data_IF_762690290875
#
_entry.id   IF_762690290875
#
_cell.length_a   1.000
_cell.length_b   1.000
_cell.length_c   1.000
_cell.angle_alpha   90.00
_cell.angle_beta   90.00
_cell.angle_gamma   90.00
#
_symmetry.space_group_name_H-M   'P 1'
#
loop_
_entity.id
_entity.type
_entity.pdbx_description
1 polymer ?
#
# COMPACT_ATOMS: atom_id res chain seq x y z
N UNK A 1 46.77 47.29 0.95
CA UNK A 1 47.02 45.81 0.97
C UNK A 1 45.15 45.40 0.92
N UNK A 2 44.48 45.47 -0.34
CA UNK A 2 42.93 44.98 0.27
C UNK A 2 43.26 43.32 0.01
N UNK A 3 42.52 42.33 0.60
CA UNK A 3 42.91 41.00 0.39
C UNK A 3 42.29 40.99 -1.50
N UNK A 4 43.10 39.92 -1.86
CA UNK A 4 42.97 39.51 -3.05
C UNK A 4 41.45 38.41 -3.34
N UNK A 5 40.62 38.80 -3.89
CA UNK A 5 39.58 37.91 -4.33
C UNK A 5 39.66 36.90 -5.20
N UNK A 6 40.68 36.21 -4.79
CA UNK A 6 41.15 34.44 -5.83
C UNK A 6 41.16 33.62 -5.34
N UNK A 7 40.65 33.71 -3.95
CA UNK A 7 40.21 32.18 -3.25
C UNK A 7 39.14 31.41 -3.75
N UNK A 8 39.87 30.32 -4.72
CA UNK A 8 38.68 29.35 -5.34
C UNK A 8 38.05 28.95 -4.15
N UNK A 9 36.67 29.35 -4.15
CA UNK A 9 35.35 28.73 -3.09
C UNK A 9 35.64 27.07 -3.64
N UNK A 10 35.83 26.00 -2.73
CA UNK A 10 35.64 24.97 -3.13
C UNK A 10 34.10 25.04 -2.65
N UNK A 11 33.53 24.78 -4.16
CA UNK A 11 32.03 24.61 -4.25
C UNK A 11 31.68 23.10 -3.96
N UNK A 12 32.24 22.22 -3.42
CA UNK A 12 32.80 20.90 -2.97
C UNK A 12 32.85 20.76 -1.32
N UNK A 13 32.93 22.14 -0.39
CA UNK A 13 33.20 21.53 1.01
C UNK A 13 31.37 22.39 1.75
N UNK A 14 30.42 21.36 2.21
CA UNK A 14 29.62 21.75 3.00
C UNK A 14 28.06 22.70 3.33
N UNK A 15 27.73 22.02 2.28
CA UNK A 15 26.12 21.73 2.31
C UNK A 15 25.89 21.81 3.65
N UNK A 16 24.92 22.13 4.50
CA UNK A 16 24.62 22.01 5.72
C UNK A 16 23.70 20.42 5.57
N UNK A 17 23.57 19.62 6.16
CA UNK A 17 23.01 17.90 5.91
C UNK A 17 21.28 18.50 5.83
N UNK A 18 20.82 18.10 4.73
CA UNK A 18 20.02 18.65 4.09
C UNK A 18 18.62 18.19 5.23
N UNK A 19 17.94 19.23 5.87
CA UNK A 19 17.06 18.57 6.73
C UNK A 19 16.28 17.51 6.59
N UNK A 20 15.90 16.53 7.66
CA UNK A 20 14.92 15.36 7.00
C UNK A 20 13.40 16.02 6.42
N UNK A 21 13.13 17.25 6.77
CA UNK A 21 11.42 17.85 6.55
C UNK A 21 12.42 18.41 4.46
N UNK A 22 13.18 18.74 4.23
CA UNK A 22 13.80 18.80 2.98
C UNK A 22 13.92 17.61 1.89
N UNK A 23 14.40 16.55 2.71
CA UNK A 23 14.52 15.40 2.26
C UNK A 23 12.98 14.54 1.71
N UNK A 24 11.97 15.08 2.73
CA UNK A 24 10.80 14.67 2.37
C UNK A 24 10.07 15.37 1.12
N UNK A 25 10.38 16.65 1.06
CA UNK A 25 9.55 17.45 -0.01
C UNK A 25 10.77 17.05 -1.24
N UNK A 26 11.91 16.93 -1.41
CA UNK A 26 12.74 16.21 -2.44
C UNK A 26 12.56 14.85 -2.92
N UNK A 27 10.96 13.75 -2.15
CA UNK A 27 10.87 12.62 -2.23
C UNK A 27 11.59 11.60 -2.04
N UNK A 28 13.16 12.12 -1.60
CA UNK A 28 14.11 11.03 -1.13
C UNK A 28 13.44 10.24 0.31
N UNK A 29 12.97 10.41 1.05
CA UNK A 29 12.21 9.68 2.12
C UNK A 29 10.69 10.03 2.10
N UNK A 30 10.45 8.58 2.87
CA UNK A 30 9.08 8.61 2.66
C UNK A 30 8.47 8.84 4.34
N UNK A 31 7.63 9.56 4.26
CA UNK A 31 6.53 9.95 5.40
C UNK A 31 5.49 8.82 6.16
N UNK A 32 5.20 9.27 7.19
CA UNK A 32 4.06 8.04 8.16
C UNK A 32 3.14 7.80 7.23
N UNK A 33 2.78 9.02 6.56
CA UNK A 33 1.33 9.20 5.49
C UNK A 33 1.52 8.22 4.57
N UNK A 34 2.73 8.93 4.14
CA UNK A 34 3.04 8.05 2.08
C UNK A 34 3.61 6.59 2.76
N UNK A 35 3.65 5.92 3.72
CA UNK A 35 3.93 4.67 3.71
C UNK A 35 2.38 4.35 4.21
N UNK A 36 1.99 4.40 4.72
CA UNK A 36 0.16 3.86 4.92
C UNK A 36 -0.69 4.12 3.62
N UNK A 37 -0.44 5.28 2.89
CA UNK A 37 -0.93 5.24 1.50
C UNK A 37 -0.61 4.21 0.80
N UNK A 38 0.75 3.83 0.35
CA UNK A 38 1.37 2.69 -0.14
C UNK A 38 1.06 1.27 0.61
N UNK A 39 0.93 1.54 2.00
CA UNK A 39 0.11 0.20 2.03
C UNK A 39 -1.28 0.20 1.93
N UNK A 40 -1.91 1.37 1.88
CA UNK A 40 -3.65 0.84 1.65
C UNK A 40 -3.67 0.92 -0.23
N UNK A 41 -2.99 1.33 -1.09
CA UNK A 41 -2.70 0.66 -2.60
C UNK A 41 -2.37 -0.59 -2.41
N UNK A 42 -1.23 -1.51 -1.70
CA UNK A 42 -1.33 -2.59 -2.09
C UNK A 42 -2.24 -3.39 -1.50
N UNK A 43 -3.11 -2.65 -0.01
CA UNK A 43 -4.47 -3.91 0.08
C UNK A 43 -5.60 -3.50 -0.96
N UNK A 44 -6.09 -2.59 -1.85
CA UNK A 44 -6.79 -2.71 -2.96
C UNK A 44 -6.34 -3.20 -4.26
N UNK A 45 -4.86 -3.21 -4.24
CA UNK A 45 -4.58 -4.45 -5.59
C UNK A 45 -4.49 -5.57 -4.98
N UNK A 46 -3.95 -6.04 -3.66
CA UNK A 46 -4.32 -7.20 -3.39
C UNK A 46 -6.08 -8.07 -3.45
N UNK A 47 -7.09 -7.11 -2.76
CA UNK A 47 -8.08 -7.05 -3.17
C UNK A 47 -8.65 -7.31 -4.33
N UNK A 48 -8.27 -6.99 -4.96
CA UNK A 48 -8.36 -7.15 -6.95
C UNK A 48 -8.06 -8.38 -7.68
N UNK A 49 -6.60 -8.59 -6.80
CA UNK A 49 -6.30 -10.35 -7.33
C UNK A 49 -7.23 -11.04 -7.00
N UNK A 50 -7.13 -11.78 -7.89
CA UNK A 50 -8.13 -13.11 -7.86
C UNK A 50 -7.60 -13.87 -6.53
N UNK A 51 -7.64 -14.67 -5.42
CA UNK A 51 -7.35 -15.61 -4.86
C UNK A 51 -7.37 -16.74 -5.90
N UNK A 52 -6.10 -17.28 -6.36
CA UNK A 52 -5.89 -18.59 -7.26
C UNK A 52 -7.15 -19.56 -6.31
N UNK A 53 -6.79 -19.49 -5.13
CA UNK A 53 -7.64 -20.82 -4.97
C UNK A 53 -9.48 -20.12 -4.31
N UNK A 54 -9.41 -19.28 -4.04
CA UNK A 54 -10.94 -18.74 -3.50
C UNK A 54 -11.73 -18.52 -4.56
N UNK A 55 -10.95 -18.04 -5.54
CA UNK A 55 -11.71 -17.35 -7.10
C UNK A 55 -12.37 -19.00 -7.54
N UNK A 56 -11.64 -19.72 -7.60
CA UNK A 56 -11.74 -21.66 -8.03
C UNK A 56 -13.56 -21.72 -6.77
N UNK A 57 -13.08 -21.60 -5.79
CA UNK A 57 -13.95 -21.78 -5.13
C UNK A 57 -15.25 -21.48 -4.59
N UNK A 58 -15.75 -19.86 -5.08
CA UNK A 58 -16.68 -19.04 -5.30
C UNK A 58 -17.51 -19.50 -6.81
N UNK A 59 -16.40 -19.43 -7.77
CA UNK A 59 -17.07 -19.84 -8.71
C UNK A 59 -17.36 -21.59 -8.53
N UNK A 60 -18.71 -21.34 -8.18
CA UNK A 60 -19.47 -22.31 -9.10
C UNK A 60 -18.88 -22.50 -9.95
N UNK A 61 -18.32 -24.00 -10.67
CA UNK A 61 -18.21 -24.09 -12.34
C UNK A 61 -19.35 -23.55 -13.06
N UNK A 62 -19.77 -22.75 -13.37
CA UNK A 62 -20.72 -22.65 -14.16
C UNK A 62 -19.88 -22.55 -15.52
N UNK A 63 -19.64 -24.16 -16.11
CA UNK A 63 -19.72 -24.62 -17.02
C UNK A 63 -21.37 -24.56 -17.49
N UNK A 64 -21.84 -23.77 -18.52
CA UNK A 64 -23.11 -23.73 -18.57
C UNK A 64 -23.57 -25.05 -19.68
N UNK A 65 -24.11 -26.20 -19.31
CA UNK A 65 -24.19 -27.65 -19.59
C UNK A 65 -24.55 -27.35 -20.99
N UNK A 66 -25.52 -26.32 -21.29
CA UNK A 66 -25.49 -25.73 -22.92
C UNK A 66 -25.85 -24.89 -23.27
N UNK A 67 -25.10 -23.71 -23.56
CA UNK A 67 -25.65 -22.31 -24.04
C UNK A 67 -26.17 -22.42 -25.39
N UNK A 68 -27.83 -22.46 -25.24
CA UNK A 68 -28.91 -22.41 -26.48
C UNK A 68 -29.01 -21.25 -27.55
N UNK A 69 -28.33 -20.05 -26.95
CA UNK A 69 -28.34 -19.05 -27.62
C UNK A 69 -27.44 -18.29 -28.07
N UNK A 70 -27.46 -18.67 -29.94
CA UNK A 70 -26.10 -18.04 -30.53
C UNK A 70 -25.95 -16.65 -30.27
N UNK A 71 -27.01 -15.52 -30.37
CA UNK A 71 -26.58 -14.63 -30.56
C UNK A 71 -26.69 -13.27 -29.13
N UNK A 72 -26.85 -14.44 -28.18
CA UNK A 72 -27.02 -13.20 -26.70
C UNK A 72 -25.34 -13.01 -26.76
N UNK A 73 -24.42 -11.92 -27.35
CA UNK A 73 -23.48 -11.37 -27.01
C UNK A 73 -22.68 -11.85 -25.22
N UNK A 74 -21.31 -11.40 -25.20
CA UNK A 74 -21.08 -11.19 -24.39
C UNK A 74 -21.26 -10.38 -22.82
N UNK A 75 -22.08 -9.65 -23.67
CA UNK A 75 -22.67 -8.52 -22.51
C UNK A 75 -24.04 -9.19 -21.84
N UNK A 76 -24.78 -9.64 -22.59
CA UNK A 76 -25.95 -10.37 -22.26
C UNK A 76 -26.01 -11.32 -21.39
N UNK A 77 -25.13 -12.16 -21.53
CA UNK A 77 -24.79 -13.54 -20.82
C UNK A 77 -24.08 -13.39 -19.43
N UNK A 78 -25.09 -12.31 -18.75
CA UNK A 78 -24.37 -11.56 -17.36
C UNK A 78 -25.22 -11.53 -16.63
N UNK A 79 -26.50 -11.70 -17.05
CA UNK A 79 -27.80 -11.70 -15.98
C UNK A 79 -28.18 -10.82 -16.01
N UNK A 80 -28.36 -9.66 -16.57
CA UNK A 80 -28.88 -7.84 -15.61
C UNK A 80 -29.91 -7.94 -17.38
N UNK A 81 -31.18 -7.44 -16.77
CA UNK A 81 -32.46 -7.29 -17.21
C UNK A 81 -32.21 -5.75 -17.89
N UNK A 82 -31.01 -4.90 -17.60
CA UNK A 82 -31.39 -3.60 -17.75
C UNK A 82 -29.92 -2.97 -19.36
N UNK A 83 -29.96 -2.16 -19.29
CA UNK A 83 -29.25 -1.51 -20.22
C UNK A 83 -28.21 -1.70 -20.03
N UNK A 84 -26.89 -1.87 -20.80
CA UNK A 84 -25.77 -2.12 -21.45
C UNK A 84 -24.66 -0.90 -20.88
N UNK A 85 -25.33 0.27 -20.62
CA UNK A 85 -24.79 1.47 -20.46
C UNK A 85 -24.18 1.43 -18.61
N UNK A 86 -25.46 0.32 -18.14
CA UNK A 86 -25.85 0.65 -16.68
C UNK A 86 -25.12 -0.15 -15.77
N UNK A 87 -23.94 -1.25 -16.63
CA UNK A 87 -23.17 -2.42 -15.81
C UNK A 87 -22.45 -1.48 -15.03
N UNK A 88 -22.18 -1.82 -13.62
CA UNK A 88 -20.67 -1.16 -13.28
C UNK A 88 -19.88 -1.87 -14.00
N UNK A 89 -18.94 -0.76 -14.47
CA UNK A 89 -17.10 -1.17 -14.98
C UNK A 89 -16.39 -2.10 -13.63
N UNK A 90 -15.96 -3.17 -14.28
CA UNK A 90 -14.86 -4.20 -13.56
C UNK A 90 -14.11 -3.45 -13.31
N UNK A 91 -12.88 -2.96 -12.10
CA UNK A 91 -12.28 -2.42 -11.90
C UNK A 91 -11.12 -3.24 -12.77
N UNK A 92 -10.14 -2.59 -13.29
CA UNK A 92 -9.11 -2.92 -14.59
C UNK A 92 -8.18 -4.22 -13.31
N UNK A 93 -8.30 -5.15 -13.94
CA UNK A 93 -7.20 -5.98 -13.81
C UNK A 93 -5.80 -5.58 -12.98
N UNK A 94 -5.22 -6.01 -12.30
CA UNK A 94 -3.71 -5.55 -11.20
C UNK A 94 -2.74 -5.68 -12.01
N UNK A 95 -1.97 -4.73 -12.62
CA UNK A 95 -1.19 -4.39 -13.43
C UNK A 95 0.24 -5.54 -12.84
N UNK A 96 1.81 -5.75 -13.32
CA UNK A 96 2.71 -6.30 -12.64
C UNK A 96 3.17 -5.25 -12.03
N UNK A 97 3.36 -4.42 -12.82
CA UNK A 97 3.60 -3.07 -11.90
C UNK A 97 3.22 -3.05 -10.72
N UNK A 98 1.63 -2.62 -10.29
CA UNK A 98 1.07 -2.73 -9.08
C UNK A 98 1.08 -3.96 -8.13
N UNK A 99 1.26 -5.05 -8.97
CA UNK A 99 1.95 -6.65 -8.01
C UNK A 99 3.20 -6.16 -7.43
N UNK A 100 4.16 -5.76 -8.59
CA UNK A 100 5.71 -5.46 -7.80
C UNK A 100 5.51 -3.97 -6.55
N UNK A 101 5.14 -3.46 -6.59
CA UNK A 101 4.95 -1.98 -5.77
C UNK A 101 4.00 -2.58 -4.02
N UNK A 102 2.78 -3.14 -4.98
CA UNK A 102 2.12 -4.29 -3.54
C UNK A 102 3.19 -5.56 -3.00
N UNK A 103 4.14 -6.05 -3.60
CA UNK A 103 4.60 -6.66 -3.07
C UNK A 103 6.00 -5.97 -1.93
N UNK A 104 6.51 -4.85 -3.12
CA UNK A 104 7.61 -3.90 -1.78
C UNK A 104 6.74 -3.89 -0.55
N UNK A 105 5.57 -3.13 -0.48
CA UNK A 105 4.79 -2.48 0.75
C UNK A 105 4.59 -3.78 1.49
N UNK A 106 4.61 -5.07 0.83
CA UNK A 106 4.22 -5.78 2.50
C UNK A 106 5.39 -6.24 2.65
N UNK A 107 6.18 -6.01 1.67
CA UNK A 107 7.92 -6.25 2.24
C UNK A 107 8.22 -5.52 3.65
N UNK A 108 8.01 -4.16 3.58
CA UNK A 108 8.47 -3.01 4.75
C UNK A 108 7.46 -4.05 6.05
N UNK A 109 6.25 -4.34 5.86
CA UNK A 109 5.60 -5.26 7.20
C UNK A 109 5.87 -6.31 7.82
N UNK A 110 7.37 -6.61 7.27
CA UNK A 110 8.41 -7.53 7.61
C UNK A 110 8.94 -6.91 8.61
N UNK A 111 9.54 -5.79 9.07
CA UNK A 111 10.60 -5.57 9.95
C UNK A 111 9.29 -5.06 11.09
N UNK A 112 8.21 -5.39 11.02
CA UNK A 112 7.53 -5.25 12.12
C UNK A 112 7.46 -6.42 12.94
N UNK A 113 7.15 -6.36 14.43
CA UNK A 113 7.05 -7.76 15.39
C UNK A 113 6.10 -8.38 14.38
N UNK A 114 6.07 -10.20 14.53
CA UNK A 114 4.81 -11.01 13.96
C UNK A 114 3.93 -10.43 14.42
N UNK A 115 3.26 -9.85 16.09
CA UNK A 115 2.31 -9.93 16.98
C UNK A 115 1.77 -8.70 16.29
N UNK A 116 2.16 -7.24 15.79
CA UNK A 116 1.61 -5.86 15.37
C UNK A 116 1.49 -6.59 13.84
N UNK A 117 1.99 -7.50 13.07
CA UNK A 117 1.57 -7.56 11.66
C UNK A 117 0.28 -7.42 11.43
N UNK A 118 -0.36 -8.33 12.16
CA UNK A 118 -1.46 -8.66 12.50
C UNK A 118 -2.65 -7.39 12.82
N UNK A 119 -2.36 -6.11 13.68
CA UNK A 119 -2.82 -5.27 13.75
C UNK A 119 -2.79 -4.41 12.93
N UNK A 120 -1.03 -4.37 11.92
CA UNK A 120 -1.20 -3.27 11.27
C UNK A 120 -2.36 -3.88 9.70
N UNK A 121 -2.25 -5.19 9.59
CA UNK A 121 -2.87 -5.26 8.06
C UNK A 121 -4.74 -5.32 8.50
N UNK A 122 -5.21 -5.14 9.54
CA UNK A 122 -6.43 -5.55 10.23
C UNK A 122 -6.74 -3.91 10.17
N UNK A 123 -5.56 -2.45 10.74
CA UNK A 123 -5.64 -1.21 10.38
C UNK A 123 -5.92 -0.84 9.07
N UNK A 124 -4.96 -0.96 8.50
CA UNK A 124 -5.12 -0.51 7.11
C UNK A 124 -5.80 -1.17 6.17
N UNK A 125 -6.74 -2.57 6.37
CA UNK A 125 -7.43 -3.35 5.90
C UNK A 125 -8.84 -2.38 6.35
N UNK A 126 -8.85 -1.39 7.21
CA UNK A 126 -10.62 -0.68 7.52
C UNK A 126 -10.20 0.39 6.63
N UNK A 127 -9.10 1.42 6.54
CA UNK A 127 -8.60 2.14 5.70
C UNK A 127 -8.92 2.23 4.47
N UNK A 128 -8.33 0.89 3.84
CA UNK A 128 -8.78 0.69 2.39
C UNK A 128 -10.29 0.13 2.18
N UNK A 129 -11.06 0.08 2.94
CA UNK A 129 -12.47 0.21 2.93
C UNK A 129 -13.11 1.18 2.53
N UNK A 130 -12.50 2.45 3.19
CA UNK A 130 -13.05 4.14 2.88
C UNK A 130 -13.40 4.47 4.44
N UNK A 131 -13.25 3.76 5.75
CA UNK A 131 -12.97 4.30 6.66
C UNK A 131 -12.07 5.62 6.96
N UNK A 132 -12.58 6.45 7.53
CA UNK A 132 -11.49 8.40 7.74
C UNK A 132 -10.49 7.20 8.66
N UNK A 133 -11.16 6.64 9.94
CA UNK A 133 -9.95 6.42 10.81
C UNK A 133 -10.64 5.30 11.40
N UNK A 134 -8.78 4.54 11.65
CA UNK A 134 -8.98 2.90 12.12
C UNK A 134 -10.00 3.05 13.70
N UNK A 135 -11.10 1.76 13.28
CA UNK A 135 -11.75 1.89 14.62
C UNK A 135 -11.40 1.00 15.40
N UNK A 136 -10.65 1.20 16.19
CA UNK A 136 -9.28 0.97 17.43
C UNK A 136 -10.36 -0.09 18.12
N UNK A 137 -11.69 0.25 18.98
CA UNK A 137 -12.92 -0.54 19.55
C UNK A 137 -12.58 -2.05 18.66
N UNK A 138 -13.39 -1.73 17.18
CA UNK A 138 -13.91 -3.21 16.57
C UNK A 138 -12.29 -3.66 16.46
N UNK A 139 -11.33 -3.51 16.49
CA UNK A 139 -10.08 -4.12 16.69
C UNK A 139 -10.19 -4.92 17.57
N UNK A 140 -10.65 -4.93 19.23
CA UNK A 140 -10.39 -5.52 19.80
C UNK A 140 -10.38 -7.10 19.79
N UNK A 141 -11.74 -7.57 19.34
CA UNK A 141 -12.25 -8.37 19.38
C UNK A 141 -11.35 -9.52 18.11
N UNK A 142 -10.82 -9.33 16.95
CA UNK A 142 -9.97 -9.80 16.13
C UNK A 142 -8.15 -10.34 16.76
N UNK A 143 -8.42 -9.15 17.17
CA UNK A 143 -7.26 -9.09 18.11
C UNK A 143 -7.01 -10.10 19.68
N UNK A 144 -7.95 -10.82 20.25
CA UNK A 144 -8.00 -11.34 21.34
C UNK A 144 -8.23 -10.53 22.97
N UNK A 145 -7.67 -9.16 22.36
CA UNK A 145 -7.85 -7.79 23.41
C UNK A 145 -9.07 -7.70 24.38
N UNK A 146 -9.02 -7.89 25.51
CA UNK A 146 -10.21 -7.36 26.46
C UNK A 146 -10.81 -6.07 26.47
N UNK A 147 -9.16 -5.26 27.06
CA UNK A 147 -9.47 -3.88 27.07
C UNK A 147 -8.49 -3.17 26.77
N UNK A 148 -8.36 -1.98 25.89
CA UNK A 148 -7.75 -0.87 25.56
C UNK A 148 -7.41 -0.58 24.45
N UNK A 149 -8.13 0.13 23.65
CA UNK A 149 -8.40 0.70 22.45
C UNK A 149 -7.38 1.69 22.01
N UNK A 150 -6.51 2.43 23.27
CA UNK A 150 -5.66 3.55 23.38
C UNK A 150 -4.09 2.74 23.13
N UNK A 151 -3.96 1.36 23.74
CA UNK A 151 -3.00 0.55 23.68
C UNK A 151 -2.72 0.04 22.32
N UNK A 152 -3.68 -0.23 21.47
CA UNK A 152 -3.71 -0.86 20.18
C UNK A 152 -3.19 0.76 19.56
N UNK A 153 -3.40 1.46 19.57
CA UNK A 153 -3.71 3.17 19.02
C UNK A 153 -2.21 2.96 18.91
N UNK A 154 -1.68 3.26 20.41
CA UNK A 154 -0.04 3.38 20.59
C UNK A 154 1.20 1.99 19.44
N UNK A 155 0.38 0.83 19.95
CA UNK A 155 1.02 0.14 19.35
C UNK A 155 1.31 0.06 18.03
N UNK A 156 0.06 0.68 17.18
CA UNK A 156 -0.12 0.57 15.93
C UNK A 156 1.26 1.93 15.08
N UNK A 157 1.19 2.75 15.93
CA UNK A 157 2.39 3.77 15.98
C UNK A 157 3.75 3.50 16.21
N UNK A 158 3.88 2.66 16.89
CA UNK A 158 5.09 2.16 17.35
C UNK A 158 5.73 1.20 15.71
N UNK A 159 4.30 -0.04 15.94
CA UNK A 159 4.85 -0.80 14.64
C UNK A 159 5.24 -0.25 13.33
N UNK A 160 3.93 1.04 12.97
CA UNK A 160 3.93 1.86 11.71
C UNK A 160 5.63 2.29 11.80
N UNK A 161 6.17 3.15 12.58
CA UNK A 161 7.22 3.38 12.67
C UNK A 161 8.67 2.40 12.62
N UNK A 162 8.52 1.53 12.63
CA UNK A 162 9.76 0.58 12.03
C UNK A 162 9.21 0.19 10.60
N UNK A 163 7.97 0.03 10.33
CA UNK A 163 7.89 0.16 9.08
C UNK A 163 8.34 1.23 7.87
N UNK A 164 7.87 2.33 8.05
CA UNK A 164 8.70 3.40 7.63
C UNK A 164 10.12 3.91 8.01
N UNK A 165 10.83 3.54 9.05
CA UNK A 165 12.32 3.14 8.94
C UNK A 165 12.60 1.84 7.60
N UNK A 166 12.09 0.97 7.66
CA UNK A 166 12.49 0.13 6.75
C UNK A 166 12.38 0.32 5.32
N UNK A 167 10.77 1.12 5.09
CA UNK A 167 10.86 1.54 3.79
C UNK A 167 11.80 2.86 3.44
N UNK A 168 12.23 3.67 4.50
CA UNK A 168 13.12 4.64 4.02
C UNK A 168 14.61 4.14 4.17
N UNK A 169 14.85 3.18 4.56
CA UNK A 169 16.29 2.23 4.55
C UNK A 169 16.58 1.56 2.96
N UNK A 170 15.56 1.26 2.49
CA UNK A 170 15.42 0.24 1.23
C UNK A 170 15.42 1.78 0.36
N UNK A 171 15.12 2.85 0.50
CA UNK A 171 14.54 4.44 -0.69
C UNK A 171 16.16 4.50 -0.59
N UNK A 172 17.23 4.73 0.36
CA UNK A 172 18.41 5.17 0.99
C UNK A 172 19.15 4.50 -0.02
N UNK A 173 19.28 3.30 -0.18
CA UNK A 173 20.37 2.46 -0.54
C UNK A 173 20.00 2.13 -1.90
N UNK A 174 18.52 2.58 -2.66
CA UNK A 174 18.11 2.31 -4.48
C UNK A 174 18.67 3.82 -4.80
N UNK A 175 18.84 5.18 -3.63
CA UNK A 175 19.10 6.42 -4.31
C UNK A 175 21.03 6.05 -4.00
N UNK A 176 21.89 5.24 -3.42
CA UNK A 176 23.38 4.79 -3.02
C UNK A 176 23.65 4.48 -4.83
N UNK A 177 22.76 3.51 -5.03
CA UNK A 177 22.65 1.90 -6.05
C UNK A 177 22.39 3.13 -7.60
N UNK A 178 21.80 4.01 -7.65
CA UNK A 178 21.73 4.83 -8.98
C UNK A 178 22.98 6.00 -9.21
N UNK A 179 23.43 6.27 -7.72
CA UNK A 179 24.70 7.34 -7.97
C UNK A 179 26.26 6.79 -8.45
N UNK A 180 26.16 5.50 -8.46
CA UNK A 180 27.11 4.45 -9.17
C UNK A 180 27.33 4.06 -10.23
#
# INVERSE_FOLDING_TARGET
MLPSDNDPIDIITVLPPISPSQEREEGRMYSFADVEERLIEAMLVMRRLSDREAGWLRVKASWPDIVREREAGDYDARGYLGNSSDIPIKPLPATRRDVDQMEQAFGWVMAARPEDRRLIALAIGALARGDKQVPWMRLRKPMGIKLGANGLRMRYGRAMHLVTKAANAQKSAELACQTL
#
